data_IF_296360131651
#
_entry.id   IF_296360131651
#
_cell.length_a   1.000
_cell.length_b   1.000
_cell.length_c   1.000
_cell.angle_alpha   90.00
_cell.angle_beta   90.00
_cell.angle_gamma   90.00
#
_symmetry.space_group_name_H-M   'P 1'
#
loop_
_entity.id
_entity.type
_entity.pdbx_description
1 polymer ?
#
# COMPACT_ATOMS: atom_id res chain seq x y z
N UNK A 1 -12.88 -2.25 -20.80
CA UNK A 1 -11.53 -0.79 -20.12
C UNK A 1 -12.47 -0.95 -19.10
N UNK A 2 -12.10 -0.31 -17.83
CA UNK A 2 -12.13 -0.04 -16.62
C UNK A 2 -13.38 1.18 -16.06
N UNK A 3 -12.87 1.87 -16.57
CA UNK A 3 -13.72 3.11 -16.52
C UNK A 3 -14.89 3.09 -17.37
N UNK A 4 -14.94 2.51 -18.38
CA UNK A 4 -16.25 2.56 -19.04
C UNK A 4 -16.97 1.41 -18.07
N UNK A 5 -16.68 0.30 -17.78
CA UNK A 5 -17.57 -0.53 -16.86
C UNK A 5 -17.54 -0.35 -15.91
N UNK A 6 -17.35 0.60 -14.98
CA UNK A 6 -17.83 1.23 -14.06
C UNK A 6 -19.05 2.52 -14.04
N UNK A 7 -18.64 3.17 -15.21
CA UNK A 7 -19.98 3.94 -15.96
C UNK A 7 -21.43 2.90 -15.82
N UNK A 8 -20.87 1.76 -16.84
CA UNK A 8 -22.38 0.67 -17.03
C UNK A 8 -22.68 0.14 -15.65
N UNK A 9 -21.87 0.00 -15.22
CA UNK A 9 -22.14 -0.67 -13.48
C UNK A 9 -23.08 0.40 -12.70
N UNK A 10 -22.34 1.61 -12.82
CA UNK A 10 -23.41 2.71 -11.97
C UNK A 10 -24.78 2.47 -12.69
N UNK A 11 -24.56 2.84 -13.74
CA UNK A 11 -26.49 2.57 -14.40
C UNK A 11 -27.54 1.89 -14.49
N UNK A 12 -26.70 0.96 -14.44
CA UNK A 12 -27.87 -0.73 -13.70
C UNK A 12 -27.92 -0.93 -12.90
N UNK A 13 -26.96 -0.14 -11.48
CA UNK A 13 -27.37 -0.27 -10.24
C UNK A 13 -28.38 0.79 -9.75
N UNK A 14 -28.45 2.22 -10.49
CA UNK A 14 -29.72 3.27 -10.77
C UNK A 14 -30.53 2.68 -10.92
N UNK A 15 -30.70 1.98 -12.24
CA UNK A 15 -32.10 1.46 -12.52
C UNK A 15 -32.39 0.30 -11.56
N UNK A 16 -31.59 -0.46 -10.68
CA UNK A 16 -32.06 -1.52 -9.78
C UNK A 16 -32.72 -1.22 -8.53
N UNK A 17 -32.71 0.73 -8.86
CA UNK A 17 -32.74 1.67 -7.05
C UNK A 17 -32.22 1.36 -5.99
N UNK A 18 -30.49 0.87 -6.17
CA UNK A 18 -29.44 0.43 -5.96
C UNK A 18 -28.28 1.64 -5.41
N UNK A 19 -29.06 2.66 -4.98
CA UNK A 19 -28.26 3.75 -4.94
C UNK A 19 -27.20 4.09 -3.93
N UNK A 20 -27.24 3.42 -3.38
CA UNK A 20 -26.04 3.14 -2.01
C UNK A 20 -24.82 2.22 -2.94
N UNK A 21 -25.35 1.47 -3.62
CA UNK A 21 -23.89 0.90 -4.52
C UNK A 21 -23.45 1.69 -5.83
N UNK A 22 -24.46 2.61 -6.36
CA UNK A 22 -24.18 3.39 -7.28
C UNK A 22 -23.59 4.58 -7.03
N UNK A 23 -23.68 4.78 -5.77
CA UNK A 23 -22.85 6.06 -5.32
C UNK A 23 -21.44 5.76 -5.41
N UNK A 24 -21.55 4.49 -4.58
CA UNK A 24 -19.89 3.74 -4.39
C UNK A 24 -19.70 3.56 -5.58
N UNK A 25 -20.01 3.10 -6.12
CA UNK A 25 -19.37 2.69 -8.07
C UNK A 25 -19.24 4.59 -8.57
N UNK A 26 -20.20 5.26 -8.37
CA UNK A 26 -19.64 6.80 -9.18
C UNK A 26 -18.65 7.34 -7.55
N UNK A 27 -18.37 7.31 -6.97
CA UNK A 27 -17.14 7.65 -6.32
C UNK A 27 -15.56 6.91 -6.67
N UNK A 28 -16.06 5.48 -6.88
CA UNK A 28 -14.56 4.85 -7.88
C UNK A 28 -14.37 5.30 -9.23
N UNK A 29 -15.61 5.64 -9.58
CA UNK A 29 -14.98 6.43 -11.37
C UNK A 29 -14.34 7.78 -11.05
N UNK A 30 -14.84 8.65 -9.99
CA UNK A 30 -14.32 10.14 -9.46
C UNK A 30 -12.47 9.79 -9.57
N UNK A 31 -12.38 8.41 -8.22
CA UNK A 31 -11.15 8.63 -7.62
C UNK A 31 -10.24 8.10 -9.32
N UNK A 32 -10.90 7.24 -9.43
CA UNK A 32 -9.76 6.60 -11.22
C UNK A 32 -9.72 7.66 -11.79
N UNK A 33 -10.66 8.53 -12.77
CA UNK A 33 -10.62 9.79 -12.96
C UNK A 33 -9.58 10.85 -12.51
N UNK A 34 -9.58 10.97 -11.34
CA UNK A 34 -8.63 12.03 -9.91
C UNK A 34 -7.43 11.34 -10.86
N UNK A 35 -7.09 10.12 -10.46
CA UNK A 35 -5.82 9.29 -10.75
C UNK A 35 -5.15 9.22 -12.33
N UNK A 36 -5.80 9.32 -13.25
CA UNK A 36 -5.43 9.51 -14.28
C UNK A 36 -5.40 10.82 -14.61
N UNK A 37 -5.80 11.53 -14.57
CA UNK A 37 -5.54 12.93 -14.20
C UNK A 37 -3.95 13.49 -13.74
N UNK A 38 -4.22 12.87 -12.61
CA UNK A 38 -2.56 12.83 -12.19
C UNK A 38 -1.66 12.21 -13.02
N UNK A 39 -1.49 11.18 -13.01
CA UNK A 39 -0.74 10.15 -13.92
C UNK A 39 0.11 11.63 -15.15
N UNK A 40 -1.00 11.73 -15.80
CA UNK A 40 -1.06 12.41 -17.32
C UNK A 40 0.02 14.10 -17.14
N UNK A 41 -0.19 14.46 -16.18
CA UNK A 41 0.43 15.87 -15.40
C UNK A 41 1.32 15.26 -15.01
N UNK A 42 1.71 14.40 -13.99
CA UNK A 42 2.80 14.20 -13.50
C UNK A 42 3.64 12.87 -14.72
N UNK A 43 3.34 13.03 -15.71
CA UNK A 43 4.06 11.86 -17.18
C UNK A 43 5.26 12.09 -17.19
N UNK A 44 5.85 13.10 -16.70
CA UNK A 44 7.47 13.85 -16.71
C UNK A 44 7.80 13.72 -15.56
N UNK A 45 7.48 13.43 -13.92
CA UNK A 45 7.77 12.97 -13.14
C UNK A 45 7.80 11.74 -12.53
N UNK A 46 8.00 10.81 -13.64
CA UNK A 46 7.92 8.87 -13.32
C UNK A 46 7.28 8.79 -11.87
N UNK A 47 6.79 9.02 -11.67
CA UNK A 47 6.19 7.91 -10.21
C UNK A 47 6.12 6.54 -10.51
N UNK A 48 7.22 5.74 -10.43
CA UNK A 48 7.70 4.49 -10.98
C UNK A 48 6.99 3.38 -10.01
N UNK A 49 6.62 2.24 -10.31
CA UNK A 49 5.79 1.53 -9.60
C UNK A 49 6.63 1.21 -8.03
N UNK A 50 5.61 1.38 -7.14
CA UNK A 50 6.24 0.99 -6.02
C UNK A 50 5.45 0.63 -4.92
N UNK A 51 5.62 -0.19 -3.98
CA UNK A 51 4.70 -0.31 -2.71
C UNK A 51 5.27 0.60 -0.96
N UNK A 52 4.22 1.02 -0.75
CA UNK A 52 5.05 1.28 0.37
C UNK A 52 4.01 0.87 1.27
N UNK A 53 5.11 0.36 2.91
CA UNK A 53 4.73 0.03 3.65
C UNK A 53 4.58 0.53 4.52
N UNK A 54 3.30 1.28 5.39
CA UNK A 54 3.36 1.66 6.92
C UNK A 54 3.10 1.27 7.51
N UNK A 55 3.09 1.08 9.04
CA UNK A 55 2.96 0.37 9.92
C UNK A 55 2.70 1.16 11.48
N UNK A 56 2.27 0.29 12.21
CA UNK A 56 2.11 0.84 13.73
C UNK A 56 2.26 0.07 14.37
N UNK A 57 3.60 -0.14 15.35
CA UNK A 57 3.35 -0.70 16.61
C UNK A 57 3.17 -0.54 17.70
N UNK A 58 2.80 -1.42 18.66
CA UNK A 58 2.31 -0.86 19.74
C UNK A 58 2.27 -1.97 20.52
N UNK A 59 1.73 -1.93 22.11
CA UNK A 59 1.69 -2.81 23.03
C UNK A 59 1.22 -4.40 22.64
N UNK A 60 0.10 -4.36 21.77
CA UNK A 60 -0.77 -5.22 21.82
C UNK A 60 -0.35 -6.11 20.27
N UNK A 61 0.63 -5.64 19.52
CA UNK A 61 0.83 -6.27 18.18
C UNK A 61 0.84 -4.49 17.68
N UNK A 62 1.18 -5.26 16.19
CA UNK A 62 1.82 -4.43 14.67
C UNK A 62 0.27 -4.43 13.57
N UNK A 63 0.32 -3.19 13.19
CA UNK A 63 -0.65 -3.01 11.84
C UNK A 63 0.54 -2.95 11.08
N UNK A 64 0.67 -3.37 9.62
CA UNK A 64 1.09 -3.14 8.26
C UNK A 64 0.23 -2.56 7.27
N UNK A 65 0.36 -1.75 7.09
CA UNK A 65 -0.51 -0.84 5.53
C UNK A 65 -0.11 -0.73 4.54
N UNK A 66 -0.04 -1.74 3.51
CA UNK A 66 0.78 -1.70 2.22
C UNK A 66 0.03 -1.22 1.08
N UNK A 67 0.58 -0.19 0.24
CA UNK A 67 -0.39 0.64 -0.60
C UNK A 67 0.81 0.05 -1.76
N UNK A 68 0.07 -0.48 -3.32
CA UNK A 68 0.67 -0.70 -4.15
C UNK A 68 0.48 0.43 -5.44
N UNK A 69 0.98 0.83 -5.82
CA UNK A 69 1.49 1.79 -6.88
C UNK A 69 2.26 1.16 -8.24
N UNK A 70 1.07 1.30 -9.47
CA UNK A 70 1.47 0.78 -10.66
C UNK A 70 1.06 1.74 -11.26
N UNK A 71 1.90 2.31 -12.33
CA UNK A 71 1.46 3.47 -13.34
C UNK A 71 1.16 4.59 -12.74
N UNK A 72 1.97 4.97 -11.51
CA UNK A 72 1.18 6.49 -10.82
C UNK A 72 0.06 6.30 -9.80
N UNK A 73 -0.50 4.97 -10.42
CA UNK A 73 -1.83 4.91 -9.00
C UNK A 73 -1.77 3.86 -8.10
N UNK A 74 -2.52 4.06 -6.79
CA UNK A 74 -3.00 2.93 -6.07
C UNK A 74 -3.89 2.17 -6.49
N UNK A 75 -2.96 0.94 -6.76
CA UNK A 75 -4.30 -0.30 -7.15
C UNK A 75 -4.91 -1.25 -6.39
N UNK A 76 -4.32 -1.39 -5.10
CA UNK A 76 -4.65 -2.34 -3.80
C UNK A 76 -3.85 -1.67 -2.55
N UNK A 77 -4.44 -1.70 -1.59
CA UNK A 77 -4.12 -1.53 -0.37
C UNK A 77 -4.52 -2.59 0.47
N UNK A 78 -3.61 -3.39 1.30
CA UNK A 78 -3.59 -4.24 2.31
C UNK A 78 -3.33 -4.50 3.24
N UNK A 79 -3.61 -5.06 3.94
CA UNK A 79 -3.18 -5.02 5.02
C UNK A 79 -2.85 -6.06 6.01
N UNK A 80 -1.53 -6.07 7.01
CA UNK A 80 -1.69 -7.03 7.64
C UNK A 80 -1.14 -7.15 9.48
N UNK A 81 -1.59 -8.11 9.81
CA UNK A 81 -1.00 -8.08 11.54
C UNK A 81 -0.35 -9.02 12.00
N UNK A 82 0.28 -8.16 12.71
CA UNK A 82 1.67 -8.86 13.59
C UNK A 82 1.11 -8.96 15.00
N UNK A 83 0.65 -10.08 15.80
CA UNK A 83 0.46 -10.68 16.85
C UNK A 83 2.17 -10.61 17.42
N UNK A 84 1.85 -9.99 18.76
CA UNK A 84 2.66 -9.93 19.81
C UNK A 84 2.93 -11.41 20.28
N UNK A 85 3.76 -11.97 20.53
CA UNK A 85 3.88 -13.42 21.05
C UNK A 85 4.79 -12.84 22.35
N UNK A 86 3.74 -14.08 22.92
CA UNK A 86 4.26 -13.71 24.77
C UNK A 86 5.63 -13.59 25.28
N UNK A 87 5.50 -12.51 26.26
CA UNK A 87 7.22 -12.31 26.75
C UNK A 87 7.57 -11.03 25.44
N UNK A 88 7.47 -11.54 24.39
CA UNK A 88 8.46 -10.27 23.59
C UNK A 88 8.02 -8.96 22.97
N UNK A 89 9.06 -8.46 22.79
CA UNK A 89 8.63 -7.08 21.95
C UNK A 89 8.90 -7.21 20.51
N UNK A 90 8.09 -6.48 19.86
CA UNK A 90 8.16 -6.38 18.42
C UNK A 90 9.30 -5.33 18.08
N UNK A 91 10.00 -5.38 17.59
CA UNK A 91 10.74 -4.44 16.86
C UNK A 91 10.59 -4.08 15.66
N UNK A 92 10.41 -2.64 15.44
CA UNK A 92 10.04 -2.11 13.78
C UNK A 92 10.65 -2.66 12.71
N UNK A 93 11.71 -3.04 13.01
CA UNK A 93 12.56 -3.49 11.64
C UNK A 93 12.39 -4.91 11.42
N UNK A 94 12.11 -5.65 12.74
CA UNK A 94 11.65 -7.41 12.79
C UNK A 94 10.43 -7.64 11.98
N UNK A 95 9.72 -6.79 12.54
CA UNK A 95 8.29 -6.90 11.59
C UNK A 95 8.33 -5.86 10.55
N UNK A 96 8.72 -5.05 9.87
CA UNK A 96 8.96 -4.75 8.73
C UNK A 96 9.37 -5.93 7.48
N UNK A 97 10.73 -6.57 8.14
CA UNK A 97 10.97 -8.08 7.29
C UNK A 97 10.37 -9.20 7.16
N UNK A 98 9.60 -9.17 8.45
CA UNK A 98 8.52 -10.38 8.29
C UNK A 98 7.36 -9.48 7.36
N UNK A 99 6.71 -8.55 7.25
CA UNK A 99 5.86 -8.09 6.35
C UNK A 99 6.43 -8.00 5.30
N UNK A 100 7.82 -7.80 4.83
CA UNK A 100 7.85 -7.82 2.95
C UNK A 100 7.89 -9.53 2.88
N UNK A 101 8.67 -10.31 3.63
CA UNK A 101 8.58 -11.54 3.48
C UNK A 101 7.21 -12.59 3.24
N UNK A 102 6.74 -12.04 4.20
CA UNK A 102 4.92 -12.44 4.16
C UNK A 102 3.71 -12.03 2.77
N UNK A 103 4.34 -10.68 2.31
CA UNK A 103 3.62 -9.75 1.27
C UNK A 103 4.06 -10.47 -0.19
N UNK A 104 5.07 -10.67 -0.14
CA UNK A 104 5.76 -10.87 -1.88
C UNK A 104 5.99 -12.19 -2.22
N UNK A 105 5.51 -13.59 -1.34
CA UNK A 105 5.80 -14.53 -2.42
C UNK A 105 4.35 -14.78 -3.16
N UNK A 106 3.34 -13.77 -2.96
CA UNK A 106 2.03 -13.91 -3.30
C UNK A 106 1.83 -12.96 -4.70
N UNK A 107 3.04 -12.15 -4.49
CA UNK A 107 3.02 -10.64 -5.62
C UNK A 107 4.47 -10.82 -5.96
N UNK A 108 4.26 -9.81 -7.08
CA UNK A 108 5.61 -9.30 -7.64
C UNK A 108 6.56 -7.82 -6.46
N UNK A 109 7.39 -8.30 -6.48
CA UNK A 109 7.55 -6.42 -6.17
C UNK A 109 8.20 -5.85 -7.31
N UNK A 110 7.73 -4.53 -6.96
CA UNK A 110 7.93 -3.46 -7.81
C UNK A 110 9.08 -3.22 -7.46
N UNK A 111 10.08 -1.94 -8.30
CA UNK A 111 11.19 -1.62 -8.01
C UNK A 111 11.78 -1.18 -6.83
N UNK A 112 10.59 -0.46 -6.55
CA UNK A 112 10.74 0.19 -4.89
C UNK A 112 9.90 0.45 -3.89
N UNK A 113 10.87 -0.25 -2.94
CA UNK A 113 9.76 -0.50 -1.96
C UNK A 113 10.27 -0.22 -1.12
N UNK A 114 9.01 1.17 -0.52
CA UNK A 114 9.42 1.94 0.31
C UNK A 114 8.85 1.61 1.82
N UNK A 115 9.73 2.24 2.37
CA UNK A 115 9.63 1.54 4.05
C UNK A 115 9.83 2.96 5.10
N UNK A 116 9.36 3.19 6.38
CA UNK A 116 9.49 4.03 7.28
C UNK A 116 10.87 4.00 8.06
N UNK A 117 11.24 3.35 8.11
CA UNK A 117 12.71 3.13 8.63
C UNK A 117 13.87 2.74 7.97
N UNK A 118 14.78 3.13 8.18
CA UNK A 118 16.23 2.10 7.49
C UNK A 118 16.45 0.77 8.21
N UNK A 119 16.76 -0.01 7.43
CA UNK A 119 16.54 -1.29 7.45
C UNK A 119 18.54 -1.58 7.40
N UNK A 120 18.94 -1.94 9.01
CA UNK A 120 19.94 -2.73 8.85
C UNK A 120 20.21 -4.11 7.76
N UNK A 121 21.47 -4.03 7.57
CA UNK A 121 21.75 -4.95 6.80
C UNK A 121 20.73 -5.19 5.22
N UNK A 122 20.30 -4.31 4.83
CA UNK A 122 19.00 -4.58 3.63
C UNK A 122 19.70 -5.30 2.58
N UNK A 123 20.48 -5.72 2.12
CA UNK A 123 21.37 -6.29 1.24
C UNK A 123 20.56 -7.84 1.09
N UNK A 124 20.67 -8.75 2.26
CA UNK A 124 20.23 -9.85 1.82
C UNK A 124 18.64 -9.55 1.61
N UNK A 125 17.78 -8.67 1.75
CA UNK A 125 16.26 -8.76 1.94
C UNK A 125 16.35 -8.15 0.66
N UNK A 126 16.93 -6.87 0.04
CA UNK A 126 16.63 -6.25 -1.12
C UNK A 126 17.47 -7.69 -2.19
N UNK A 127 18.48 -8.48 -2.08
CA UNK A 127 18.64 -9.82 -2.86
C UNK A 127 17.30 -10.63 -3.32
N UNK A 128 16.87 -11.25 -2.08
CA UNK A 128 15.43 -11.65 -2.15
C UNK A 128 14.53 -11.07 -3.11
N UNK A 129 14.25 -9.71 -2.90
CA UNK A 129 12.91 -9.44 -3.61
C UNK A 129 13.67 -9.19 -5.01
N UNK A 130 14.97 -9.21 -5.11
CA UNK A 130 15.18 -8.93 -6.79
C UNK A 130 15.10 -10.58 -7.15
N UNK A 131 15.23 -11.51 -6.64
CA UNK A 131 14.84 -12.78 -7.19
C UNK A 131 13.28 -13.27 -7.16
N UNK A 132 12.61 -12.24 -6.53
CA UNK A 132 11.12 -12.65 -6.54
C UNK A 132 10.85 -11.71 -7.60
N UNK A 133 11.21 -10.92 -7.83
CA UNK A 133 10.97 -10.19 -8.62
C UNK A 133 11.64 -10.35 -10.21
N UNK A 134 12.69 -10.21 -10.36
CA UNK A 134 13.56 -11.16 -11.66
C UNK A 134 14.35 -9.90 -11.98
N UNK A 135 13.99 -8.93 -10.75
CA UNK A 135 14.72 -7.35 -11.66
C UNK A 135 15.40 -6.56 -10.61
N UNK A 136 16.03 -5.84 -10.77
CA UNK A 136 16.59 -5.27 -9.14
C UNK A 136 15.49 -4.09 -8.41
N UNK A 137 15.53 -4.69 -7.06
CA UNK A 137 14.37 -3.89 -6.55
C UNK A 137 15.16 -3.54 -5.30
N UNK A 138 15.01 -2.24 -4.56
CA UNK A 138 15.35 -1.37 -3.75
C UNK A 138 14.57 -1.27 -2.50
N UNK A 139 15.06 -0.95 -1.46
CA UNK A 139 14.33 -0.79 -0.21
C UNK A 139 14.26 0.83 -0.07
N UNK A 140 13.76 2.20 -0.59
CA UNK A 140 13.62 3.04 -0.01
C UNK A 140 13.02 3.81 1.21
N UNK A 141 13.70 4.38 1.82
CA UNK A 141 13.17 5.26 3.02
C UNK A 141 13.09 6.73 2.20
N UNK A 142 11.77 7.34 1.85
CA UNK A 142 11.44 8.59 1.30
C UNK A 142 11.23 9.83 1.98
N UNK A 143 11.82 10.41 1.80
CA UNK A 143 12.20 11.73 2.61
C UNK A 143 11.23 13.02 2.65
N UNK A 144 10.34 13.04 1.47
CA UNK A 144 10.00 14.02 1.31
C UNK A 144 8.81 13.86 -0.11
N UNK A 145 8.19 14.89 -0.32
CA UNK A 145 7.34 14.58 -1.86
C UNK A 145 6.06 13.74 -1.56
N UNK A 146 5.44 13.47 -3.15
CA UNK A 146 4.44 12.60 -3.32
C UNK A 146 5.30 11.33 -2.49
N UNK A 147 6.13 10.56 -2.70
CA UNK A 147 6.57 9.54 -2.06
C UNK A 147 6.47 9.34 -0.86
N UNK A 148 7.12 10.62 -0.25
CA UNK A 148 7.10 10.61 1.19
C UNK A 148 5.20 10.65 1.94
N UNK A 149 4.32 11.28 0.89
CA UNK A 149 3.00 11.71 1.43
C UNK A 149 2.11 10.22 1.62
N UNK A 150 2.75 9.38 0.24
CA UNK A 150 1.85 8.37 0.19
C UNK A 150 2.16 7.52 1.61
N UNK A 151 3.52 7.33 1.54
CA UNK A 151 4.07 6.54 3.34
C UNK A 151 3.03 7.05 3.99
N UNK A 152 3.42 8.12 4.52
CA UNK A 152 2.80 8.75 5.62
C UNK A 152 1.01 8.50 5.41
N UNK A 153 0.86 8.29 4.09
CA UNK A 153 -1.00 7.84 4.50
C UNK A 153 -0.90 6.23 4.91
N UNK A 154 -0.12 5.81 4.53
CA UNK A 154 -0.08 4.80 4.81
C UNK A 154 -0.01 4.11 6.43
N UNK A 155 0.69 5.19 6.98
CA UNK A 155 1.18 4.46 8.29
C UNK A 155 -0.02 5.10 8.97
N UNK A 156 -0.33 6.31 8.19
CA UNK A 156 -2.25 6.75 9.27
C UNK A 156 -2.87 6.07 9.38
N UNK A 157 -3.03 4.91 8.11
CA UNK A 157 -4.16 3.56 8.07
C UNK A 157 -3.53 2.88 9.02
N UNK A 158 -2.81 2.73 9.32
CA UNK A 158 -2.16 1.74 10.19
C UNK A 158 -2.29 2.07 11.68
N UNK A 159 -1.71 3.08 12.20
CA UNK A 159 -2.22 3.58 12.69
C UNK A 159 -4.19 3.72 13.58
N UNK A 160 -4.79 3.85 12.37
CA UNK A 160 -6.46 4.14 12.32
C UNK A 160 -6.66 3.21 12.95
N UNK A 161 -5.72 1.66 12.21
CA UNK A 161 -6.20 -0.04 11.36
C UNK A 161 -6.06 -0.38 13.22
N UNK A 162 -5.25 0.19 14.02
CA UNK A 162 -4.45 -0.24 14.84
C UNK A 162 -5.05 0.04 16.18
N UNK A 163 -5.62 0.96 16.51
CA UNK A 163 -6.49 1.69 17.08
C UNK A 163 -8.47 0.87 17.16
N UNK A 164 -8.47 0.67 15.68
CA UNK A 164 -9.70 0.00 15.67
C UNK A 164 -9.64 -1.66 16.41
N UNK A 165 -8.29 -2.08 15.95
CA UNK A 165 -8.21 -3.32 16.58
C UNK A 165 -8.00 -3.92 17.32
N UNK A 166 -6.53 -3.01 17.68
CA UNK A 166 -6.23 -3.27 19.65
C UNK A 166 -6.50 -2.36 20.42
N UNK A 167 -7.92 -2.03 20.37
CA UNK A 167 -8.41 -0.24 21.25
C UNK A 167 -8.03 -0.60 22.84
N UNK A 168 -7.78 0.11 23.07
CA UNK A 168 -7.58 0.33 25.28
C UNK A 168 -8.47 1.16 25.29
#
# INVERSE_FOLDING_TARGET
ELLGQLKRRMLAESEDLRYEAAAQTHDAVKTIETLRNREQKMSTVRLGDRDAFGMKIGLAGGIIQVFQVRGGRVIERSELVADLPAGNELTVQETLEAAVQQFYPARVPPPEVHVPVEVEDSEPLEYWLTQNAGRKVRLVVPKRGDKRGLLDLATRNAELAYRSRFSD
#
